data_IF_585859083407
#
_entry.id   IF_585859083407
#
_cell.length_a   1.000
_cell.length_b   1.000
_cell.length_c   1.000
_cell.angle_alpha   90.00
_cell.angle_beta   90.00
_cell.angle_gamma   90.00
#
_symmetry.space_group_name_H-M   'P 1'
#
loop_
_entity.id
_entity.type
_entity.pdbx_description
1 polymer ?
#
# COMPACT_ATOMS: atom_id res chain seq x y z
N UNK A 1 -40.04 27.17 21.91
CA UNK A 1 -40.30 26.24 20.78
C UNK A 1 -39.56 26.69 20.00
N UNK A 2 -38.39 25.55 19.07
CA UNK A 2 -38.36 26.19 17.53
C UNK A 2 -36.43 26.78 17.44
N UNK A 3 -35.32 26.54 17.64
CA UNK A 3 -34.67 26.17 16.80
C UNK A 3 -34.20 27.70 15.51
N UNK A 4 -33.60 28.37 15.65
CA UNK A 4 -32.81 28.61 14.49
C UNK A 4 -31.02 28.92 14.87
N UNK A 5 -30.85 27.72 13.81
CA UNK A 5 -29.29 27.77 13.15
C UNK A 5 -28.32 28.78 13.10
N UNK A 6 -27.48 27.75 12.90
CA UNK A 6 -26.04 28.42 12.73
C UNK A 6 -25.45 28.61 11.41
N UNK A 7 -25.35 29.33 11.25
CA UNK A 7 -24.59 30.05 9.92
C UNK A 7 -23.92 31.51 9.78
N UNK A 8 -22.34 30.89 9.40
CA UNK A 8 -21.33 31.93 8.57
C UNK A 8 -20.92 33.45 9.43
N UNK A 9 -19.72 33.45 8.60
CA UNK A 9 -18.86 34.72 8.78
C UNK A 9 -17.66 33.89 9.93
N UNK A 10 -16.76 33.13 8.85
CA UNK A 10 -15.46 32.74 9.80
C UNK A 10 -14.21 33.34 8.44
N UNK A 11 -14.99 33.34 7.53
CA UNK A 11 -13.82 33.77 6.20
C UNK A 11 -13.23 35.31 6.38
N UNK A 12 -11.79 35.53 6.39
CA UNK A 12 -11.00 35.53 5.67
C UNK A 12 -9.18 35.52 6.10
N UNK A 13 -8.93 34.26 7.32
CA UNK A 13 -7.72 34.63 7.65
C UNK A 13 -6.76 33.61 7.46
N UNK A 14 -6.85 32.85 6.25
CA UNK A 14 -5.82 31.91 5.84
C UNK A 14 -5.56 31.90 4.56
N UNK A 15 -5.46 32.58 4.04
CA UNK A 15 -5.31 33.13 2.52
C UNK A 15 -3.87 34.03 2.13
N UNK A 16 -2.87 34.70 3.12
CA UNK A 16 -2.31 35.79 3.44
C UNK A 16 -0.37 35.18 3.77
N UNK A 17 0.54 34.27 3.64
CA UNK A 17 1.59 34.14 4.04
C UNK A 17 1.79 32.88 3.06
N UNK A 18 2.71 32.46 2.03
CA UNK A 18 3.70 33.99 1.50
C UNK A 18 4.85 33.12 0.33
N UNK A 19 4.23 33.09 -0.14
CA UNK A 19 4.55 32.42 -1.90
C UNK A 19 5.49 33.48 -2.61
N UNK A 20 6.79 34.13 -1.67
CA UNK A 20 7.49 35.17 -2.15
C UNK A 20 9.05 35.50 -1.77
N UNK A 21 9.70 33.96 -1.07
CA UNK A 21 10.80 34.98 -0.27
C UNK A 21 12.09 34.00 -0.87
N UNK A 22 12.22 33.15 -1.60
CA UNK A 22 13.59 32.12 -2.04
C UNK A 22 14.46 32.08 -2.71
N UNK A 23 14.22 32.90 -4.17
CA UNK A 23 15.01 32.95 -5.51
C UNK A 23 15.77 34.15 -5.88
N UNK A 24 16.06 34.87 -4.67
CA UNK A 24 17.35 35.92 -5.31
C UNK A 24 18.08 36.44 -4.26
N UNK A 25 19.56 35.71 -4.64
CA UNK A 25 20.85 37.14 -3.74
C UNK A 25 22.21 35.98 -4.17
N UNK A 26 22.27 36.27 -5.39
CA UNK A 26 24.49 35.95 -5.21
C UNK A 26 24.60 34.39 -6.23
N UNK A 27 24.43 34.15 -7.80
CA UNK A 27 25.27 35.06 -8.76
C UNK A 27 26.58 34.20 -8.70
N UNK A 28 27.17 34.00 -9.89
CA UNK A 28 26.34 34.42 -11.49
C UNK A 28 27.04 33.08 -12.20
N UNK A 29 26.75 32.93 -13.70
CA UNK A 29 26.87 32.20 -14.79
C UNK A 29 28.66 32.14 -15.88
N UNK A 30 28.51 31.34 -16.81
CA UNK A 30 27.65 30.44 -17.29
C UNK A 30 27.97 28.87 -17.10
N UNK A 31 28.09 27.93 -18.04
CA UNK A 31 28.09 27.47 -19.92
C UNK A 31 26.39 26.86 -20.00
N UNK A 32 26.46 26.20 -21.91
CA UNK A 32 25.32 25.57 -22.20
C UNK A 32 25.59 23.99 -21.32
N UNK A 33 24.59 23.27 -21.63
CA UNK A 33 24.25 22.12 -21.60
C UNK A 33 22.80 21.95 -22.20
N UNK A 34 22.82 21.41 -23.45
CA UNK A 34 21.04 21.40 -24.41
C UNK A 34 20.06 21.13 -23.97
N UNK A 35 18.92 21.77 -24.65
CA UNK A 35 17.46 21.14 -24.74
C UNK A 35 16.91 19.71 -23.63
N UNK A 36 16.44 19.94 -23.14
CA UNK A 36 15.33 18.52 -22.69
C UNK A 36 13.78 19.04 -22.28
N UNK A 37 13.02 18.76 -23.29
CA UNK A 37 11.76 19.19 -23.00
C UNK A 37 10.66 19.04 -22.03
N UNK A 38 10.20 19.73 -21.41
CA UNK A 38 9.40 19.28 -20.04
C UNK A 38 8.46 18.35 -20.58
N UNK A 39 8.29 17.37 -19.41
CA UNK A 39 6.87 16.81 -19.43
C UNK A 39 6.14 17.25 -18.35
N UNK A 40 4.70 17.88 -18.62
CA UNK A 40 3.74 18.00 -17.93
C UNK A 40 3.08 17.48 -16.79
N UNK A 41 2.86 17.98 -15.68
CA UNK A 41 2.31 17.44 -14.23
C UNK A 41 1.18 16.49 -14.68
N UNK A 42 1.18 15.60 -13.69
CA UNK A 42 0.43 14.77 -13.29
C UNK A 42 0.05 14.62 -11.90
N UNK A 43 -0.04 15.21 -11.07
CA UNK A 43 -0.48 15.20 -9.98
C UNK A 43 -1.87 14.58 -9.70
N UNK A 44 -2.80 14.10 -8.54
CA UNK A 44 -3.84 13.69 -8.35
C UNK A 44 -4.11 11.82 -9.07
N UNK A 45 -3.45 10.87 -8.40
CA UNK A 45 -4.05 9.83 -7.95
C UNK A 45 -4.04 9.51 -7.00
N UNK A 46 -5.57 9.73 -6.28
CA UNK A 46 -5.88 8.89 -5.08
C UNK A 46 -5.22 8.74 -3.80
N UNK A 47 -6.10 9.97 -3.02
CA UNK A 47 -6.00 9.73 -1.85
C UNK A 47 -6.32 8.52 -1.39
N UNK A 48 -5.21 7.32 -0.91
CA UNK A 48 -5.98 6.04 -0.48
C UNK A 48 -6.76 5.97 0.67
N UNK A 49 -7.85 5.32 0.90
CA UNK A 49 -8.31 5.52 2.37
C UNK A 49 -7.73 4.80 3.38
N UNK A 50 -7.30 5.87 4.28
CA UNK A 50 -6.51 5.68 5.44
C UNK A 50 -7.39 4.61 6.51
N UNK A 51 -7.54 3.03 5.88
CA UNK A 51 -7.64 2.07 6.56
C UNK A 51 -7.19 2.10 8.24
N UNK A 52 -7.94 1.62 9.12
CA UNK A 52 -7.86 1.56 10.31
C UNK A 52 -6.33 1.08 10.70
N UNK A 53 -5.71 1.74 11.69
CA UNK A 53 -4.65 0.95 12.60
C UNK A 53 -4.81 0.31 13.26
N UNK A 54 -6.33 0.14 13.44
CA UNK A 54 -7.03 -0.79 14.80
C UNK A 54 -6.64 -2.26 14.17
N UNK A 55 -6.46 -2.55 12.65
CA UNK A 55 -6.53 -4.01 12.65
C UNK A 55 -4.98 -4.81 12.68
N UNK A 56 -3.97 -3.83 12.50
CA UNK A 56 -2.28 -3.86 12.89
C UNK A 56 -2.39 -4.51 14.65
N UNK A 57 -3.53 -3.94 15.33
CA UNK A 57 -3.35 -4.02 16.86
C UNK A 57 -3.38 -5.37 17.65
N UNK A 58 -4.65 -5.75 16.89
CA UNK A 58 -6.05 -7.03 16.91
C UNK A 58 -5.08 -8.44 16.36
N UNK A 59 -4.12 -8.47 15.39
CA UNK A 59 -4.06 -9.94 14.82
C UNK A 59 -2.84 -10.41 15.65
N UNK A 60 -2.47 -10.40 16.89
CA UNK A 60 -1.34 -11.12 17.56
C UNK A 60 -1.61 -10.83 19.01
N UNK A 61 -2.39 -11.27 19.55
CA UNK A 61 -2.26 -11.46 21.14
C UNK A 61 -1.03 -12.49 21.68
N UNK A 62 0.05 -11.68 22.14
CA UNK A 62 0.88 -12.36 22.81
C UNK A 62 1.95 -12.67 21.75
N UNK A 63 1.80 -13.19 20.02
CA UNK A 63 3.15 -13.30 19.24
C UNK A 63 3.89 -11.82 18.67
N UNK A 64 5.06 -11.91 18.15
CA UNK A 64 5.51 -11.02 17.59
C UNK A 64 5.12 -11.02 15.67
N UNK A 65 4.58 -9.23 15.41
CA UNK A 65 4.13 -9.77 14.63
C UNK A 65 5.45 -8.56 13.46
N UNK A 66 5.26 -9.21 12.61
CA UNK A 66 6.25 -8.22 11.09
C UNK A 66 5.32 -7.72 10.27
N UNK A 67 5.07 -6.71 10.68
CA UNK A 67 4.07 -6.17 9.53
C UNK A 67 5.43 -5.98 8.07
N UNK A 68 4.43 -7.05 7.62
CA UNK A 68 5.16 -6.60 5.90
C UNK A 68 5.19 -5.58 4.62
N UNK A 69 3.63 -4.67 5.23
CA UNK A 69 2.76 -3.63 5.02
C UNK A 69 2.41 -3.90 3.48
N UNK A 70 1.88 -2.91 2.98
CA UNK A 70 0.94 -2.82 2.05
C UNK A 70 1.30 -3.14 0.59
N UNK A 71 0.87 -3.47 -0.33
CA UNK A 71 1.18 -4.17 -1.72
C UNK A 71 -0.42 -3.86 -2.39
N UNK A 72 0.19 -3.71 -3.94
CA UNK A 72 -0.66 -3.69 -4.56
C UNK A 72 -0.55 -4.81 -5.95
N UNK A 73 -1.64 -5.83 -6.41
CA UNK A 73 -1.22 -6.43 -7.86
C UNK A 73 -2.53 -6.73 -8.55
N UNK A 74 -1.98 -5.70 -9.99
CA UNK A 74 -3.23 -6.05 -11.15
C UNK A 74 -3.57 -7.21 -11.46
N UNK A 75 -4.91 -7.49 -11.36
CA UNK A 75 -5.67 -8.91 -11.56
C UNK A 75 -5.72 -8.92 -12.86
N UNK A 76 -5.35 -9.31 -14.04
CA UNK A 76 -6.05 -9.33 -15.62
C UNK A 76 -7.55 -10.10 -15.40
N UNK A 77 -8.62 -8.93 -15.90
CA UNK A 77 -10.11 -9.51 -16.75
C UNK A 77 -10.24 -9.44 -17.76
N UNK A 78 -10.72 -10.12 -18.77
CA UNK A 78 -10.99 -9.88 -19.94
C UNK A 78 -11.82 -8.89 -20.38
N UNK A 79 -12.57 -8.23 -19.79
CA UNK A 79 -12.89 -6.61 -19.99
C UNK A 79 -12.72 -5.72 -18.63
N UNK A 80 -11.68 -6.06 -17.77
CA UNK A 80 -10.73 -5.13 -16.88
C UNK A 80 -9.90 -5.31 -16.50
N UNK A 81 -8.99 -4.48 -15.32
CA UNK A 81 -7.84 -4.76 -14.65
C UNK A 81 -8.30 -4.78 -13.11
N UNK A 82 -8.38 -5.70 -12.57
CA UNK A 82 -8.76 -5.57 -11.18
C UNK A 82 -7.42 -5.22 -10.50
N UNK A 83 -7.33 -4.11 -9.36
CA UNK A 83 -6.53 -3.57 -8.72
C UNK A 83 -6.55 -4.32 -7.22
N UNK A 84 -5.71 -5.50 -7.01
CA UNK A 84 -6.25 -5.96 -5.51
C UNK A 84 -5.06 -5.39 -4.70
N UNK A 85 -5.77 -4.92 -3.56
CA UNK A 85 -4.74 -3.86 -2.21
C UNK A 85 -4.61 -4.91 -1.28
N UNK A 86 -3.42 -5.23 -0.46
CA UNK A 86 -3.33 -6.20 0.11
C UNK A 86 -2.25 -5.73 1.45
N UNK A 87 -2.76 -5.57 2.99
CA UNK A 87 -1.84 -5.25 3.61
C UNK A 87 -1.92 -6.41 4.38
N UNK A 88 -0.31 -6.67 4.91
CA UNK A 88 -0.03 -8.10 5.37
C UNK A 88 1.12 -7.82 6.15
N UNK A 89 1.01 -8.98 7.26
CA UNK A 89 1.85 -9.39 8.48
C UNK A 89 1.96 -10.75 8.38
N UNK A 90 3.29 -10.90 9.28
CA UNK A 90 3.80 -12.42 9.75
C UNK A 90 3.64 -12.47 11.32
N UNK A 91 3.03 -13.40 11.82
CA UNK A 91 3.21 -13.38 13.20
C UNK A 91 4.24 -14.65 13.62
N UNK A 92 5.25 -14.15 13.66
CA UNK A 92 6.88 -15.46 14.14
C UNK A 92 6.04 -15.86 15.90
N UNK A 93 6.39 -17.25 15.74
CA UNK A 93 5.89 -18.02 16.82
C UNK A 93 7.13 -17.92 18.12
N UNK A 94 8.33 -17.63 17.80
CA UNK A 94 9.46 -17.19 18.62
C UNK A 94 10.27 -15.56 18.25
N UNK A 95 11.14 -15.50 18.84
CA UNK A 95 11.96 -14.06 18.60
C UNK A 95 13.00 -14.25 17.94
N UNK A 96 13.41 -15.98 17.85
CA UNK A 96 14.78 -16.12 16.65
C UNK A 96 14.00 -16.30 15.71
N UNK A 97 12.86 -16.49 15.19
CA UNK A 97 11.99 -16.78 14.05
C UNK A 97 11.86 -15.00 13.76
N UNK A 98 11.17 -14.19 14.28
CA UNK A 98 11.22 -13.04 14.38
C UNK A 98 11.82 -12.13 14.07
N UNK A 99 13.40 -12.02 14.69
CA UNK A 99 14.30 -11.29 14.29
C UNK A 99 14.89 -11.64 12.37
N UNK A 100 15.01 -13.48 12.46
CA UNK A 100 15.20 -14.00 11.11
C UNK A 100 14.09 -12.96 9.85
N UNK A 101 12.74 -12.53 10.50
CA UNK A 101 11.81 -12.06 9.47
C UNK A 101 11.55 -10.74 9.47
N UNK A 102 12.21 -10.02 9.67
CA UNK A 102 12.99 -9.05 10.27
C UNK A 102 13.71 -8.47 9.16
N UNK A 103 14.84 -9.51 9.65
CA UNK A 103 16.24 -9.48 8.19
C UNK A 103 15.90 -9.63 7.17
N UNK A 104 14.77 -10.45 6.68
CA UNK A 104 14.67 -10.66 5.24
C UNK A 104 13.56 -10.39 4.74
N UNK A 105 12.68 -9.30 5.59
CA UNK A 105 11.42 -8.35 5.15
C UNK A 105 11.58 -7.74 3.84
N UNK A 106 12.70 -7.56 3.27
CA UNK A 106 12.66 -7.09 1.62
C UNK A 106 12.26 -8.62 0.66
N UNK A 107 13.22 -9.24 0.81
CA UNK A 107 13.06 -10.39 -0.09
C UNK A 107 11.92 -11.54 -0.14
N UNK A 108 11.59 -11.59 1.51
CA UNK A 108 10.46 -12.00 1.33
C UNK A 108 9.01 -11.41 0.87
N UNK A 109 8.62 -9.62 0.85
CA UNK A 109 7.86 -8.90 0.42
C UNK A 109 8.23 -9.62 -1.19
N UNK A 110 9.40 -9.24 -1.68
CA UNK A 110 9.82 -9.78 -3.47
C UNK A 110 9.46 -10.87 -3.73
N UNK A 111 9.47 -12.00 -3.04
CA UNK A 111 8.66 -13.47 -3.00
C UNK A 111 7.76 -13.62 -3.14
N UNK A 112 6.89 -13.23 -2.37
CA UNK A 112 4.81 -12.83 -1.76
C UNK A 112 4.70 -12.70 -2.82
N UNK A 113 5.37 -11.26 -3.61
CA UNK A 113 5.01 -10.21 -4.90
C UNK A 113 4.97 -11.23 -6.26
N UNK A 114 5.95 -11.88 -6.31
CA UNK A 114 6.18 -12.64 -7.06
C UNK A 114 4.99 -14.19 -8.06
N UNK A 115 5.26 -14.63 -6.12
CA UNK A 115 3.83 -15.63 -6.39
C UNK A 115 2.13 -15.28 -6.36
N UNK A 116 2.25 -14.07 -5.93
CA UNK A 116 1.00 -13.54 -6.00
C UNK A 116 0.39 -12.79 -7.53
N UNK A 117 1.68 -12.47 -8.33
CA UNK A 117 1.69 -12.15 -9.35
C UNK A 117 1.20 -13.48 -10.47
N UNK A 118 2.01 -14.23 -9.88
CA UNK A 118 1.75 -15.50 -10.70
C UNK A 118 0.11 -16.17 -10.61
N UNK A 119 -0.18 -16.38 -9.62
CA UNK A 119 -1.64 -16.42 -8.82
C UNK A 119 -2.35 -15.34 -9.20
N UNK A 120 -1.98 -14.50 -9.90
CA UNK A 120 -3.12 -13.36 -10.23
C UNK A 120 -3.49 -13.59 -11.61
N UNK A 121 -2.78 -15.16 -12.60
CA UNK A 121 -3.77 -15.25 -13.63
C UNK A 121 -4.65 -16.90 -13.44
N UNK A 122 -4.86 -16.89 -11.71
CA UNK A 122 -5.70 -17.91 -11.93
C UNK A 122 -6.75 -17.42 -11.03
N UNK A 123 -7.85 -18.52 -11.12
CA UNK A 123 -9.28 -18.20 -9.82
C UNK A 123 -9.19 -17.74 -8.84
N UNK A 124 -8.41 -17.82 -8.04
CA UNK A 124 -8.56 -17.49 -6.34
C UNK A 124 -8.39 -15.99 -6.50
N UNK A 125 -7.75 -15.14 -7.48
CA UNK A 125 -7.58 -13.70 -7.67
C UNK A 125 -8.21 -13.07 -8.58
N UNK A 126 -9.18 -13.56 -9.83
CA UNK A 126 -9.18 -13.54 -10.65
C UNK A 126 -11.35 -13.50 -10.07
N UNK A 127 -11.55 -14.80 -9.35
CA UNK A 127 -13.15 -14.98 -8.76
C UNK A 127 -13.27 -13.79 -7.99
N UNK A 128 -14.59 -14.05 -7.77
CA UNK A 128 -15.91 -13.10 -6.93
C UNK A 128 -16.45 -13.39 -5.82
N UNK A 129 -16.36 -13.72 -4.93
CA UNK A 129 -15.15 -13.05 -3.98
C UNK A 129 -13.77 -13.29 -4.20
N UNK A 130 -12.87 -12.54 -3.38
CA UNK A 130 -11.56 -13.19 -3.75
C UNK A 130 -11.14 -14.60 -2.35
N UNK A 131 -10.57 -15.34 -3.15
CA UNK A 131 -10.63 -16.29 -2.12
C UNK A 131 -9.73 -16.47 -1.07
N UNK A 132 -9.62 -15.69 0.00
CA UNK A 132 -8.51 -15.34 1.28
C UNK A 132 -7.97 -16.60 1.33
N UNK A 133 -8.63 -18.10 1.86
CA UNK A 133 -7.71 -19.13 1.89
C UNK A 133 -6.86 -19.88 0.93
N UNK A 134 -7.07 -19.77 0.03
CA UNK A 134 -6.10 -20.16 -1.15
C UNK A 134 -4.84 -18.79 -1.13
N UNK A 135 -5.39 -17.83 -1.16
CA UNK A 135 -4.50 -16.40 -1.46
C UNK A 135 -3.60 -16.72 -0.41
N UNK A 136 -3.87 -17.16 1.16
CA UNK A 136 -2.92 -17.15 2.30
C UNK A 136 -2.31 -18.63 2.14
N UNK A 137 -3.00 -19.54 1.46
CA UNK A 137 -1.94 -20.75 1.19
C UNK A 137 -0.91 -20.25 0.20
N UNK A 138 -0.63 -19.59 -1.23
CA UNK A 138 -0.28 -19.32 -1.92
C UNK A 138 1.18 -18.00 -1.28
N UNK A 139 0.44 -17.16 -0.34
CA UNK A 139 1.47 -16.16 0.37
C UNK A 139 2.85 -17.24 1.63
N UNK A 140 1.71 -18.52 2.13
CA UNK A 140 2.61 -19.45 2.71
C UNK A 140 3.35 -20.38 2.26
N UNK A 141 2.85 -20.67 0.83
CA UNK A 141 3.77 -21.26 0.02
C UNK A 141 4.76 -20.78 -0.50
N UNK A 142 5.17 -19.28 -0.89
CA UNK A 142 5.94 -18.28 -1.18
C UNK A 142 6.94 -18.36 0.34
N UNK A 143 6.96 -18.59 1.45
CA UNK A 143 7.71 -18.16 2.27
C UNK A 143 9.05 -19.78 2.79
N UNK A 144 9.69 -19.27 2.55
CA UNK A 144 11.17 -20.13 2.74
C UNK A 144 10.72 -21.12 3.95
N UNK A 145 11.20 -22.71 3.76
CA UNK A 145 10.81 -23.82 4.65
C UNK A 145 11.01 -23.45 6.23
N UNK A 146 12.12 -22.85 6.06
CA UNK A 146 12.62 -22.25 8.19
C UNK A 146 11.84 -21.01 8.36
N UNK A 147 10.96 -20.84 7.83
CA UNK A 147 10.13 -19.47 8.06
C UNK A 147 8.85 -19.87 7.87
N UNK A 148 8.50 -20.33 7.21
CA UNK A 148 7.14 -21.00 6.94
C UNK A 148 6.45 -21.54 7.94
N UNK A 149 7.40 -22.57 8.76
CA UNK A 149 6.90 -23.48 10.12
C UNK A 149 6.86 -22.67 10.89
N UNK A 150 5.45 -22.64 11.62
CA UNK A 150 4.90 -21.68 13.08
C UNK A 150 4.43 -19.95 12.62
N UNK A 151 5.04 -19.88 11.65
CA UNK A 151 5.03 -18.15 11.31
C UNK A 151 3.05 -18.31 10.53
N UNK A 152 2.21 -17.40 10.96
CA UNK A 152 0.85 -17.46 11.16
C UNK A 152 0.94 -15.89 10.00
N UNK A 153 0.53 -16.10 8.61
CA UNK A 153 0.26 -15.54 7.46
C UNK A 153 -1.01 -14.38 8.11
N UNK A 154 -1.19 -13.01 8.49
CA UNK A 154 -2.12 -12.06 8.59
C UNK A 154 -2.50 -10.96 7.79
N UNK A 155 -3.51 -11.22 6.69
CA UNK A 155 -4.26 -10.35 6.43
C UNK A 155 -4.63 -9.53 7.20
N UNK A 156 -4.27 -8.17 7.12
CA UNK A 156 -4.41 -6.54 7.95
C UNK A 156 -6.11 -6.17 7.47
N UNK A 157 -5.83 -6.66 5.45
CA UNK A 157 -6.57 -5.30 5.17
C UNK A 157 -6.73 -6.10 3.72
N UNK A 158 -7.75 -6.35 2.99
CA UNK A 158 -7.75 -6.85 1.70
C UNK A 158 -9.01 -5.68 1.38
N UNK A 159 -8.54 -5.44 0.03
CA UNK A 159 -9.73 -4.54 -0.80
C UNK A 159 -9.57 -5.06 -2.43
N UNK A 160 -10.28 -4.48 -3.06
CA UNK A 160 -9.81 -4.82 -4.55
C UNK A 160 -10.85 -3.90 -5.33
N UNK A 161 -10.45 -2.74 -6.43
CA UNK A 161 -11.30 -2.26 -7.64
C UNK A 161 -11.48 -2.47 -9.18
N UNK A 162 -12.26 -2.63 -9.62
CA UNK A 162 -12.34 -2.76 -11.22
C UNK A 162 -12.31 -1.81 -11.94
N UNK A 163 -11.45 -1.86 -12.98
CA UNK A 163 -11.12 -0.68 -13.75
C UNK A 163 -11.68 -0.93 -14.77
N UNK A 164 -12.50 -0.50 -16.05
CA UNK A 164 -12.85 -1.43 -17.30
C UNK A 164 -12.01 -0.97 -18.42
N UNK A 165 -11.90 -2.24 -19.25
CA UNK A 165 -10.94 -1.78 -19.88
C UNK A 165 -11.69 -1.28 -21.54
N UNK A 166 -11.97 -0.42 -22.11
CA UNK A 166 -12.96 0.57 -23.19
C UNK A 166 -12.20 -0.24 -23.81
#
# INVERSE_FOLDING_TARGET
>A
MKTTLVLLIGLPLLAGVAGYGGGMLLAPPPPEVADSPALPDAAEAGAAPAVEHGARAKAAEGRLVIDLGRMTLPVQKPEAVRYVVLDLALAARDAQQAARLRGGKVRLRDGILAALTAAAEGPALAGDPIDEAALRATIRAALPEGLAEGAEVLVLGLYSQEVPRG
#
